data_IF_448333125000
#
_entry.id   IF_448333125000
#
_cell.length_a   1.000
_cell.length_b   1.000
_cell.length_c   1.000
_cell.angle_alpha   90.00
_cell.angle_beta   90.00
_cell.angle_gamma   90.00
#
_symmetry.space_group_name_H-M   'P 1'
#
loop_
_entity.id
_entity.type
_entity.pdbx_description
1 polymer ?
#
# COMPACT_ATOMS: atom_id res chain seq x y z
N UNK A 1 -30.20 -15.47 -70.59
CA UNK A 1 -28.97 -16.30 -70.74
C UNK A 1 -27.89 -15.22 -70.62
N UNK A 2 -27.18 -14.91 -69.07
CA UNK A 2 -25.94 -14.45 -69.07
C UNK A 2 -26.03 -12.83 -68.04
N UNK A 3 -26.64 -13.06 -66.81
CA UNK A 3 -25.34 -13.34 -65.56
C UNK A 3 -25.35 -11.83 -65.18
N UNK A 4 -25.99 -11.64 -64.22
CA UNK A 4 -25.30 -10.56 -63.18
C UNK A 4 -24.56 -10.95 -62.62
N UNK A 5 -23.30 -9.59 -62.52
CA UNK A 5 -21.94 -9.92 -61.95
C UNK A 5 -22.41 -9.16 -60.28
N UNK A 6 -22.17 -9.89 -59.49
CA UNK A 6 -22.10 -9.32 -57.93
C UNK A 6 -20.21 -8.56 -57.58
N UNK A 7 -20.43 -7.88 -57.69
CA UNK A 7 -18.67 -7.03 -57.21
C UNK A 7 -18.86 -7.05 -55.90
N UNK A 8 -17.85 -8.56 -55.03
CA UNK A 8 -17.89 -8.21 -53.67
C UNK A 8 -16.58 -6.98 -53.22
N UNK A 9 -16.88 -6.03 -52.58
CA UNK A 9 -15.36 -5.28 -52.03
C UNK A 9 -15.22 -5.94 -50.58
N UNK A 10 -14.20 -6.58 -50.83
CA UNK A 10 -13.51 -7.15 -49.21
C UNK A 10 -12.59 -6.31 -48.80
N UNK A 11 -13.05 -5.58 -47.74
CA UNK A 11 -12.61 -4.69 -46.96
C UNK A 11 -11.39 -5.14 -45.77
N UNK A 12 -10.20 -5.62 -46.31
CA UNK A 12 -8.85 -6.17 -45.60
C UNK A 12 -8.95 -5.00 -44.46
N UNK A 13 -9.26 -4.48 -43.61
CA UNK A 13 -9.02 -3.79 -42.50
C UNK A 13 -7.95 -4.40 -41.67
N UNK A 14 -6.61 -3.90 -41.91
CA UNK A 14 -5.38 -4.03 -41.80
C UNK A 14 -5.28 -4.16 -40.23
N UNK A 15 -5.45 -4.60 -39.19
CA UNK A 15 -5.74 -4.60 -37.86
C UNK A 15 -3.84 -4.57 -37.48
N UNK A 16 -2.69 -3.52 -37.58
CA UNK A 16 -1.73 -3.57 -37.04
C UNK A 16 -1.92 -3.58 -35.41
N UNK A 17 -1.25 -4.89 -35.05
CA UNK A 17 -1.28 -5.35 -33.38
C UNK A 17 -0.17 -4.16 -32.95
N UNK A 18 -0.58 -3.33 -32.37
CA UNK A 18 0.43 -2.59 -31.54
C UNK A 18 1.17 -3.67 -31.04
N UNK A 19 2.92 -3.12 -30.82
CA UNK A 19 3.57 -3.61 -30.09
C UNK A 19 3.02 -4.04 -28.59
N UNK A 20 3.22 -5.41 -28.00
CA UNK A 20 2.87 -5.25 -26.14
C UNK A 20 4.14 -4.73 -25.72
N UNK A 21 3.89 -3.27 -25.57
CA UNK A 21 4.66 -2.46 -24.74
C UNK A 21 4.16 -2.60 -23.71
N UNK A 22 4.75 -2.63 -22.39
CA UNK A 22 4.01 -2.68 -21.32
C UNK A 22 3.69 -1.55 -21.42
N UNK A 23 2.46 -0.93 -20.82
CA UNK A 23 1.74 0.12 -20.72
C UNK A 23 1.58 0.74 -19.75
N UNK A 24 2.99 0.96 -19.23
CA UNK A 24 2.61 2.00 -18.10
C UNK A 24 2.45 3.14 -18.41
N UNK A 25 1.72 4.04 -17.55
CA UNK A 25 1.19 5.14 -17.72
C UNK A 25 2.66 6.31 -17.85
N UNK A 26 2.85 7.22 -18.38
CA UNK A 26 3.88 8.20 -18.42
C UNK A 26 4.57 8.61 -17.03
N UNK A 27 5.63 8.42 -16.31
CA UNK A 27 6.03 8.51 -15.09
C UNK A 27 5.96 10.33 -14.73
N UNK A 28 4.46 10.24 -14.08
CA UNK A 28 4.44 11.64 -13.52
C UNK A 28 5.28 11.56 -12.30
N UNK A 29 6.36 12.72 -12.38
CA UNK A 29 7.50 13.03 -11.43
C UNK A 29 6.72 14.01 -10.56
N UNK A 30 6.42 13.49 -8.99
CA UNK A 30 5.80 15.04 -8.54
C UNK A 30 7.58 15.46 -8.05
N UNK A 31 7.76 16.36 -8.29
CA UNK A 31 9.22 17.02 -7.45
C UNK A 31 8.86 17.66 -5.96
N UNK A 32 8.82 16.80 -5.10
CA UNK A 32 8.76 17.25 -3.83
C UNK A 32 10.50 17.98 -3.29
N UNK A 33 10.63 18.77 -3.43
CA UNK A 33 11.63 18.77 -2.35
C UNK A 33 12.51 18.15 -1.53
N UNK A 34 12.95 16.63 -1.57
CA UNK A 34 13.08 15.29 -0.40
C UNK A 34 14.08 15.83 0.28
N UNK A 35 15.13 16.83 0.24
CA UNK A 35 15.71 17.20 1.62
C UNK A 35 14.81 17.85 2.50
N UNK A 36 13.85 18.67 2.23
CA UNK A 36 12.64 18.97 3.60
C UNK A 36 11.88 18.13 4.33
N UNK A 37 11.23 16.89 3.40
CA UNK A 37 10.34 16.10 3.74
C UNK A 37 11.53 15.04 4.98
N UNK A 38 12.04 14.36 3.84
CA UNK A 38 13.57 13.89 4.87
C UNK A 38 14.02 14.51 5.77
N UNK A 39 14.31 15.87 5.96
CA UNK A 39 14.72 16.38 7.20
C UNK A 39 13.76 16.18 8.14
N UNK A 40 12.81 16.37 7.91
CA UNK A 40 11.74 16.30 8.91
C UNK A 40 11.59 14.94 9.90
N UNK A 41 11.48 13.70 9.01
CA UNK A 41 11.20 12.22 8.90
C UNK A 41 12.75 11.88 9.92
N UNK A 42 13.71 12.45 9.59
CA UNK A 42 15.16 12.28 10.11
C UNK A 42 15.22 12.83 11.05
N UNK A 43 15.04 14.31 11.82
CA UNK A 43 15.17 14.15 13.37
C UNK A 43 14.10 13.66 14.00
N UNK A 44 15.28 12.75 14.98
CA UNK A 44 14.36 12.12 16.27
C UNK A 44 13.96 13.26 17.23
N UNK A 45 13.50 12.58 18.34
CA UNK A 45 12.43 13.71 19.31
C UNK A 45 14.29 13.10 20.26
N UNK A 46 14.33 14.46 21.16
CA UNK A 46 15.02 14.12 22.29
C UNK A 46 14.33 13.49 23.20
N UNK A 47 15.32 12.53 23.88
CA UNK A 47 15.40 11.84 24.87
C UNK A 47 14.78 12.38 26.04
N UNK A 48 14.70 13.78 26.66
CA UNK A 48 14.13 14.49 27.64
C UNK A 48 12.58 14.62 27.29
N UNK A 49 12.46 15.02 25.80
CA UNK A 49 11.04 15.30 25.61
C UNK A 49 10.40 13.87 25.19
N UNK A 50 11.03 13.01 24.77
CA UNK A 50 10.22 11.66 24.60
C UNK A 50 9.81 11.24 26.34
N UNK A 51 10.98 11.16 27.25
CA UNK A 51 10.59 10.88 29.00
C UNK A 51 9.51 11.80 29.18
N UNK A 52 9.60 12.94 29.47
CA UNK A 52 8.69 14.12 29.89
C UNK A 52 7.18 13.70 29.36
N UNK A 53 7.24 13.23 27.88
CA UNK A 53 5.68 12.78 27.14
C UNK A 53 5.49 11.13 27.89
N UNK A 54 6.48 10.18 27.96
CA UNK A 54 6.46 9.22 29.00
C UNK A 54 5.63 9.18 30.01
N UNK A 55 6.02 10.09 31.22
CA UNK A 55 5.90 10.63 32.15
C UNK A 55 4.02 10.83 32.25
N UNK A 56 4.39 11.85 31.20
CA UNK A 56 2.50 12.36 31.35
C UNK A 56 1.95 11.72 31.29
N UNK A 57 2.09 10.76 30.37
CA UNK A 57 1.06 9.66 29.54
C UNK A 57 1.22 7.92 30.14
N UNK A 58 1.99 7.96 31.45
CA UNK A 58 2.59 6.35 31.86
C UNK A 58 1.82 5.42 32.13
N UNK A 59 0.05 5.92 32.11
CA UNK A 59 -1.25 4.99 32.03
C UNK A 59 -1.40 3.89 30.84
N UNK A 60 -0.81 4.17 29.63
CA UNK A 60 -1.01 3.50 28.68
C UNK A 60 0.32 2.84 28.26
N UNK A 61 0.09 1.64 27.43
CA UNK A 61 1.01 0.58 27.53
C UNK A 61 1.86 1.07 25.77
N UNK A 62 1.05 1.49 25.23
CA UNK A 62 1.72 2.19 23.88
C UNK A 62 1.15 3.46 23.17
N UNK A 63 1.36 4.59 22.63
CA UNK A 63 1.09 5.69 22.26
C UNK A 63 1.38 5.45 20.67
N UNK A 64 0.10 6.04 20.21
CA UNK A 64 -0.23 6.03 18.86
C UNK A 64 0.08 7.31 18.16
N UNK A 65 0.30 7.42 16.96
CA UNK A 65 0.53 8.86 16.08
C UNK A 65 0.05 8.18 14.53
N UNK A 66 -0.96 9.34 13.90
CA UNK A 66 -0.99 9.03 12.92
C UNK A 66 -0.48 9.96 11.59
N UNK A 67 0.33 9.21 10.70
CA UNK A 67 0.92 10.39 9.42
C UNK A 67 0.90 10.09 8.30
N UNK A 68 0.72 11.01 7.45
CA UNK A 68 0.68 11.23 5.61
C UNK A 68 2.02 10.24 5.12
N UNK A 69 1.36 9.26 3.99
CA UNK A 69 1.76 8.66 3.73
C UNK A 69 3.35 9.46 3.19
N UNK A 70 3.21 11.04 2.46
CA UNK A 70 4.34 11.84 1.98
C UNK A 70 5.29 11.86 3.10
N UNK A 71 4.74 11.68 4.14
CA UNK A 71 6.14 11.98 5.67
C UNK A 71 6.20 10.51 6.09
N UNK A 72 6.40 9.32 5.26
CA UNK A 72 6.61 7.99 5.59
C UNK A 72 7.54 7.74 7.19
N UNK A 73 7.38 7.43 7.96
CA UNK A 73 8.78 7.10 9.11
C UNK A 73 9.23 6.59 8.68
N UNK A 74 10.55 6.56 8.99
CA UNK A 74 12.09 5.37 8.93
C UNK A 74 12.24 4.72 9.82
N UNK A 75 12.59 3.99 9.55
CA UNK A 75 12.50 2.56 10.42
C UNK A 75 13.82 3.27 11.92
N UNK A 76 13.38 3.15 13.03
CA UNK A 76 14.15 3.20 14.03
C UNK A 76 14.17 4.79 14.95
N UNK A 77 13.29 5.81 14.14
CA UNK A 77 13.36 7.43 14.16
C UNK A 77 11.97 7.30 14.65
N UNK A 78 12.08 7.91 15.92
CA UNK A 78 10.94 8.58 16.86
C UNK A 78 10.90 10.31 16.35
N UNK A 79 9.81 10.49 15.10
CA UNK A 79 10.16 12.06 14.74
C UNK A 79 9.56 12.95 15.67
N UNK A 80 10.67 13.91 15.91
CA UNK A 80 10.15 15.25 16.96
C UNK A 80 9.65 15.76 16.73
N UNK A 81 8.41 15.74 15.15
CA UNK A 81 7.44 16.70 15.29
C UNK A 81 6.25 16.12 15.85
N UNK A 82 5.90 14.88 15.97
CA UNK A 82 4.69 14.77 16.61
C UNK A 82 4.57 15.43 17.92
N UNK A 83 5.49 15.90 18.52
CA UNK A 83 5.86 16.32 20.02
C UNK A 83 5.42 17.76 19.93
N UNK A 84 5.94 18.17 19.16
CA UNK A 84 5.66 19.59 18.60
C UNK A 84 4.25 20.29 18.93
N UNK A 85 3.95 21.63 19.35
CA UNK A 85 2.75 22.22 19.40
C UNK A 85 1.99 21.56 21.08
N UNK A 86 2.80 20.86 21.79
CA UNK A 86 1.79 19.86 23.02
C UNK A 86 1.61 18.37 22.34
N UNK A 87 1.93 18.17 21.60
CA UNK A 87 1.52 17.00 20.89
C UNK A 87 0.08 16.67 20.17
N UNK A 88 0.08 17.48 19.80
CA UNK A 88 -1.73 17.75 18.89
C UNK A 88 -1.73 16.48 17.79
N UNK A 89 -0.79 15.83 17.55
CA UNK A 89 -1.08 14.58 16.56
C UNK A 89 -1.38 13.24 17.70
N UNK A 90 -1.21 13.00 19.10
CA UNK A 90 -1.09 12.46 20.04
C UNK A 90 -2.86 11.81 19.76
N UNK A 91 -2.60 10.16 19.19
CA UNK A 91 -4.20 9.63 18.86
C UNK A 91 -4.62 10.46 17.89
N UNK A 92 -4.24 10.82 17.22
CA UNK A 92 -5.00 11.97 16.21
C UNK A 92 -4.77 11.95 14.68
N UNK A 93 -5.25 11.86 13.41
CA UNK A 93 -4.95 12.13 12.31
C UNK A 93 -5.53 12.72 11.28
N UNK A 94 -5.56 13.49 10.56
CA UNK A 94 -6.28 14.02 9.67
C UNK A 94 -5.28 14.18 8.34
N UNK A 95 -6.34 13.96 7.07
CA UNK A 95 -6.19 13.53 5.79
C UNK A 95 -6.90 13.43 5.11
N UNK A 96 -6.47 14.39 3.41
CA UNK A 96 -6.87 14.68 2.58
C UNK A 96 -7.16 13.19 1.43
N UNK A 97 -8.01 12.93 0.59
CA UNK A 97 -8.51 12.09 -0.52
C UNK A 97 -9.67 12.51 -1.24
N UNK A 98 -9.06 12.18 -2.39
CA UNK A 98 -9.79 12.01 -3.55
C UNK A 98 -11.49 11.17 -3.99
N UNK A 99 -12.64 11.12 -4.36
CA UNK A 99 -13.29 10.43 -4.74
C UNK A 99 -12.48 9.41 -5.64
N UNK A 100 -12.88 8.08 -5.30
CA UNK A 100 -12.24 6.91 -6.43
C UNK A 100 -10.62 6.59 -5.93
N UNK A 101 -10.26 7.49 -4.64
CA UNK A 101 -9.25 7.50 -4.45
C UNK A 101 -8.90 6.37 -3.43
N UNK A 102 -7.73 5.18 -4.08
CA UNK A 102 -6.83 4.13 -3.04
C UNK A 102 -6.48 5.06 -1.91
N UNK A 103 -6.77 5.97 -0.68
CA UNK A 103 -5.60 6.40 0.09
C UNK A 103 -5.11 5.93 1.02
N UNK A 104 -3.94 6.42 1.51
CA UNK A 104 -3.19 5.54 2.46
C UNK A 104 -2.11 6.21 3.22
N UNK A 105 -2.29 5.97 4.56
CA UNK A 105 -1.76 6.42 5.68
C UNK A 105 -1.07 5.70 6.84
N UNK A 106 0.05 5.93 7.72
CA UNK A 106 0.36 5.26 8.81
C UNK A 106 -0.26 5.40 9.92
N UNK A 107 -0.14 4.42 10.57
CA UNK A 107 -0.23 4.52 12.47
C UNK A 107 0.59 4.03 12.95
N UNK A 108 1.30 4.74 13.43
CA UNK A 108 2.61 4.60 14.28
C UNK A 108 2.04 4.01 15.69
N UNK A 109 3.16 3.48 15.99
CA UNK A 109 3.19 2.84 17.74
C UNK A 109 4.61 3.09 18.23
N UNK A 110 4.18 3.36 19.36
CA UNK A 110 5.60 3.73 20.65
C UNK A 110 5.58 3.00 21.27
N UNK A 111 5.64 1.70 22.15
CA UNK A 111 6.02 0.64 22.89
C UNK A 111 6.25 1.40 24.29
N UNK A 112 5.78 1.44 25.65
CA UNK A 112 6.51 1.84 26.72
C UNK A 112 7.82 1.23 26.91
N UNK A 113 7.62 -0.36 27.59
CA UNK A 113 8.08 -0.57 28.13
C UNK A 113 8.20 -2.21 28.30
N UNK A 114 7.46 -2.64 28.03
CA UNK A 114 7.02 -4.54 27.53
C UNK A 114 6.75 -4.63 25.92
N UNK A 115 6.88 -5.15 24.98
CA UNK A 115 7.10 -5.09 23.64
C UNK A 115 5.79 -6.08 24.04
N UNK A 116 4.54 -5.40 23.59
CA UNK A 116 3.44 -5.75 22.95
C UNK A 116 3.36 -7.15 21.50
N UNK A 117 2.86 -7.99 21.22
CA UNK A 117 1.88 -8.31 20.45
C UNK A 117 0.55 -7.87 19.91
N UNK A 118 0.02 -7.20 18.68
CA UNK A 118 -0.87 -5.87 18.70
C UNK A 118 -1.12 -7.23 17.63
N UNK A 119 -2.77 -6.67 17.44
CA UNK A 119 -3.28 -6.37 15.87
C UNK A 119 -3.85 -5.08 16.22
N UNK A 120 -4.44 -5.14 14.91
CA UNK A 120 -5.01 -3.60 14.72
C UNK A 120 -6.65 -3.83 13.90
N UNK A 121 -7.57 -2.88 14.29
CA UNK A 121 -8.64 -2.99 13.42
C UNK A 121 -8.93 -1.55 12.85
N UNK A 122 -9.72 -1.02 11.91
CA UNK A 122 -9.94 -0.07 11.20
C UNK A 122 -11.65 -0.20 11.16
N UNK A 123 -12.22 0.85 11.94
CA UNK A 123 -13.35 1.55 11.72
C UNK A 123 -13.72 2.72 10.99
N UNK A 124 -14.01 2.65 9.26
CA UNK A 124 -14.97 3.70 8.99
C UNK A 124 -16.03 3.79 8.37
N UNK A 125 -17.04 3.25 9.13
CA UNK A 125 -18.29 3.43 8.54
C UNK A 125 -19.22 4.76 8.63
N UNK A 126 -18.23 5.74 8.79
CA UNK A 126 -18.39 7.26 8.81
C UNK A 126 -19.26 7.80 7.20
N UNK A 127 -17.92 6.79 6.31
CA UNK A 127 -18.09 7.00 4.94
C UNK A 127 -18.99 5.79 4.39
N UNK A 128 -20.13 5.82 4.04
CA UNK A 128 -20.57 4.47 3.50
C UNK A 128 -20.06 4.08 1.94
N UNK A 129 -20.19 2.69 1.99
CA UNK A 129 -19.45 1.95 1.25
C UNK A 129 -17.96 2.11 0.74
N UNK A 130 -16.97 2.72 1.98
CA UNK A 130 -15.39 2.61 1.81
C UNK A 130 -15.22 1.71 2.59
N UNK A 131 -13.84 1.50 1.82
CA UNK A 131 -13.43 -0.01 2.56
C UNK A 131 -11.90 0.11 3.08
N UNK A 132 -12.10 0.17 4.19
CA UNK A 132 -10.90 0.32 5.04
C UNK A 132 -10.07 -0.82 5.10
N UNK A 133 -8.90 -1.09 5.30
CA UNK A 133 -7.84 -2.29 5.38
C UNK A 133 -6.71 -1.86 6.17
N UNK A 134 -6.27 -2.95 6.83
CA UNK A 134 -4.75 -2.81 7.30
C UNK A 134 -3.35 -3.58 6.14
N UNK A 135 -2.97 -2.85 5.27
CA UNK A 135 -1.87 -3.65 4.70
C UNK A 135 -1.12 -4.14 5.02
N UNK A 136 0.06 -3.84 5.99
CA UNK A 136 1.10 -4.22 6.58
C UNK A 136 0.36 -5.13 7.98
N UNK A 137 0.46 -6.44 8.42
CA UNK A 137 0.11 -6.61 9.54
C UNK A 137 1.19 -6.35 10.55
N UNK A 138 0.76 -6.12 12.24
CA UNK A 138 1.61 -5.67 13.23
C UNK A 138 2.46 -7.18 12.90
N UNK A 139 2.59 -8.44 12.58
CA UNK A 139 3.48 -9.18 12.73
C UNK A 139 5.52 -8.27 12.77
N UNK A 140 5.44 -7.91 13.31
CA UNK A 140 7.09 -6.78 13.13
C UNK A 140 7.88 -8.08 14.41
N UNK A 141 8.72 -7.56 13.94
CA UNK A 141 9.92 -8.26 14.50
C UNK A 141 10.35 -7.98 16.06
N UNK A 142 10.86 -8.40 16.89
CA UNK A 142 10.64 -8.47 18.36
C UNK A 142 10.83 -6.91 18.64
N UNK A 143 9.70 -6.40 18.97
CA UNK A 143 9.79 -4.57 19.19
C UNK A 143 11.00 -4.51 20.43
N UNK A 144 12.17 -3.61 19.88
CA UNK A 144 12.70 -2.91 21.12
C UNK A 144 11.81 -1.93 22.06
N UNK A 145 11.54 -1.57 23.09
CA UNK A 145 11.64 -0.59 23.99
C UNK A 145 12.15 0.97 23.90
N UNK A 146 10.89 1.56 23.23
CA UNK A 146 10.98 3.29 22.10
C UNK A 146 11.72 2.84 20.99
N UNK A 147 11.27 1.94 20.36
CA UNK A 147 10.90 1.84 18.77
C UNK A 147 9.82 2.14 18.61
N UNK A 148 9.77 2.84 16.76
CA UNK A 148 8.65 3.03 16.73
C UNK A 148 7.97 1.72 15.34
N UNK A 149 6.86 1.49 15.64
CA UNK A 149 6.21 0.66 14.83
C UNK A 149 5.37 0.94 14.23
N UNK A 150 5.53 0.86 12.42
CA UNK A 150 5.05 1.32 11.71
C UNK A 150 3.65 0.94 10.82
N UNK A 151 2.84 0.98 10.99
CA UNK A 151 1.52 -0.21 10.13
C UNK A 151 0.96 1.14 9.13
N UNK A 152 0.70 0.46 7.44
CA UNK A 152 0.06 1.25 6.68
C UNK A 152 -1.13 0.72 6.79
N UNK A 153 -2.26 1.82 6.60
CA UNK A 153 -3.23 1.44 6.69
C UNK A 153 -3.99 2.32 5.09
N UNK A 154 -4.90 1.26 3.83
CA UNK A 154 -5.31 1.78 3.23
C UNK A 154 -6.98 1.51 2.78
N UNK A 155 -7.54 2.91 2.45
CA UNK A 155 -8.73 2.99 2.39
C UNK A 155 -9.40 3.72 1.27
N UNK A 156 -10.10 2.70 0.55
CA UNK A 156 -10.99 2.07 -0.82
C UNK A 156 -11.88 3.97 -0.52
N UNK A 157 -11.49 5.02 -1.54
CA UNK A 157 -12.57 6.19 -1.20
C UNK A 157 -13.83 5.49 -2.41
N UNK A 158 -14.95 5.83 -2.14
CA UNK A 158 -15.97 5.50 -3.42
C UNK A 158 -15.87 6.31 -4.01
N UNK A 159 -15.93 6.20 -5.22
CA UNK A 159 -16.08 7.05 -6.78
C UNK A 159 -16.91 8.20 -6.49
N UNK A 160 -17.82 7.58 -6.04
CA UNK A 160 -19.77 8.98 -6.00
C UNK A 160 -19.64 9.03 -4.24
N UNK A 161 -18.53 9.34 -3.77
CA UNK A 161 -18.52 9.62 -2.55
C UNK A 161 -18.79 11.42 -2.36
N UNK A 162 -19.15 11.52 -1.47
CA UNK A 162 -19.75 12.68 -1.08
C UNK A 162 -18.89 13.47 -0.48
N UNK A 163 -18.43 14.91 -0.84
CA UNK A 163 -17.60 15.89 -0.65
C UNK A 163 -17.95 16.04 1.05
N UNK A 164 -17.04 15.87 1.85
CA UNK A 164 -17.00 16.33 3.30
C UNK A 164 -16.15 15.68 3.56
N UNK A 165 -16.09 15.89 5.51
CA UNK A 165 -15.02 15.06 6.31
C UNK A 165 -15.55 14.12 7.21
N UNK A 166 -15.11 12.80 7.47
CA UNK A 166 -15.84 11.53 7.60
C UNK A 166 -14.61 11.28 8.27
N UNK A 167 -15.27 10.65 9.88
CA UNK A 167 -14.44 10.16 10.65
C UNK A 167 -14.52 8.87 10.71
N UNK A 168 -12.98 8.47 11.49
CA UNK A 168 -12.82 6.92 11.52
C UNK A 168 -12.11 6.76 13.20
N UNK A 169 -12.09 5.41 13.23
CA UNK A 169 -11.46 5.25 14.17
C UNK A 169 -10.32 3.54 14.05
N UNK A 170 -9.04 3.70 14.64
CA UNK A 170 -8.04 2.44 14.75
C UNK A 170 -8.32 1.98 16.13
N UNK A 171 -8.47 0.87 16.01
CA UNK A 171 -8.57 0.11 17.20
C UNK A 171 -7.90 -1.01 17.47
N UNK A 172 -6.93 -1.27 18.67
CA UNK A 172 -5.83 -2.41 18.40
C UNK A 172 -6.17 -3.37 19.42
N UNK A 173 -5.51 -4.54 18.96
CA UNK A 173 -6.21 -6.08 19.66
C UNK A 173 -4.94 -6.81 20.09
N UNK A 174 -4.97 -6.90 21.44
CA UNK A 174 -4.05 -7.94 22.15
C UNK A 174 -3.92 -9.36 21.03
N UNK A 175 -2.70 -9.57 20.33
CA UNK A 175 -2.50 -10.39 19.72
C UNK A 175 -1.90 -11.83 20.37
N UNK A 176 -2.98 -12.60 21.59
CA UNK A 176 -2.42 -13.67 21.95
C UNK A 176 -2.40 -14.84 20.95
N UNK A 177 -0.90 -15.37 21.26
CA UNK A 177 -0.19 -16.07 20.34
C UNK A 177 -1.20 -17.47 20.36
N UNK A 178 -2.40 -17.70 20.48
CA UNK A 178 -3.52 -18.28 21.32
C UNK A 178 -5.25 -18.22 20.46
N UNK A 179 -5.34 -19.47 20.51
CA UNK A 179 -7.12 -19.68 20.13
C UNK A 179 -8.26 -18.76 20.71
N UNK A 180 -7.56 -17.73 21.79
CA UNK A 180 -8.55 -17.01 22.82
C UNK A 180 -9.41 -16.11 21.64
N UNK A 181 -10.18 -15.22 22.10
CA UNK A 181 -10.77 -13.88 21.48
C UNK A 181 -9.71 -13.13 21.56
N UNK A 182 -9.50 -11.90 20.74
CA UNK A 182 -8.69 -11.22 21.13
C UNK A 182 -9.11 -9.56 21.41
N UNK A 183 -8.49 -9.56 22.68
CA UNK A 183 -8.76 -8.60 23.78
C UNK A 183 -8.86 -7.21 23.12
N UNK A 184 -9.46 -6.27 22.70
CA UNK A 184 -9.40 -4.96 22.37
C UNK A 184 -9.18 -3.73 23.71
N UNK A 185 -7.85 -3.22 22.89
CA UNK A 185 -7.47 -2.24 24.20
C UNK A 185 -7.77 -0.59 23.84
N UNK A 186 -7.70 -0.38 24.99
CA UNK A 186 -8.48 1.25 25.70
C UNK A 186 -7.85 2.21 24.61
N UNK A 187 -6.40 1.83 24.25
CA UNK A 187 -5.62 3.35 23.28
C UNK A 187 -5.97 2.57 21.79
N UNK A 188 -6.23 3.75 21.10
CA UNK A 188 -7.00 3.72 19.74
C UNK A 188 -6.16 5.54 18.87
N UNK A 189 -6.12 5.42 17.56
CA UNK A 189 -6.10 6.64 16.84
C UNK A 189 -7.61 6.67 16.25
N UNK A 190 -8.19 8.16 16.62
CA UNK A 190 -8.92 8.41 15.98
C UNK A 190 -8.78 9.43 14.66
N UNK A 191 -9.17 9.30 13.68
CA UNK A 191 -8.81 9.69 12.42
C UNK A 191 -10.07 10.51 11.45
N UNK A 192 -9.34 11.52 10.59
CA UNK A 192 -10.61 12.05 10.19
C UNK A 192 -9.99 12.20 8.07
N UNK A 193 -10.87 11.72 7.45
CA UNK A 193 -10.60 12.27 5.82
C UNK A 193 -11.29 12.88 5.40
N UNK A 194 -10.70 13.53 4.99
CA UNK A 194 -11.54 15.28 3.84
C UNK A 194 -11.28 14.60 2.70
N UNK A 195 -12.89 13.92 2.19
CA UNK A 195 -13.15 13.85 0.74
C UNK A 195 -13.18 14.55 -0.11
N UNK A 196 -12.05 15.04 -0.83
CA UNK A 196 -12.12 16.84 -1.68
C UNK A 196 -11.73 16.77 -3.26
N UNK A 197 -12.38 17.51 -4.16
CA UNK A 197 -11.39 17.24 -5.41
C UNK A 197 -11.80 16.09 -6.74
N UNK A 198 -11.11 16.04 -7.89
CA UNK A 198 -11.76 15.58 -9.00
C UNK A 198 -12.04 13.79 -9.00
N UNK A 199 -12.83 13.45 -9.27
CA UNK A 199 -12.90 11.57 -9.08
C UNK A 199 -11.59 11.06 -9.44
N UNK A 200 -11.16 10.08 -9.69
CA UNK A 200 -10.38 9.56 -9.64
C UNK A 200 -10.40 8.31 -10.24
N UNK A 201 -10.74 7.93 -11.53
CA UNK A 201 -11.12 6.57 -11.88
C UNK A 201 -10.31 5.46 -11.73
N UNK A 202 -8.46 5.54 -11.47
CA UNK A 202 -7.85 4.69 -11.69
C UNK A 202 -7.24 4.27 -10.02
N UNK A 203 -8.06 4.83 -9.36
CA UNK A 203 -7.82 5.09 -7.66
C UNK A 203 -6.72 5.51 -7.52
N UNK A 204 -5.89 7.00 -8.45
CA UNK A 204 -4.81 7.04 -7.79
C UNK A 204 -3.43 5.85 -8.34
N UNK A 205 -3.81 5.25 -9.12
CA UNK A 205 -2.43 4.11 -9.70
C UNK A 205 -1.67 4.45 -10.80
N UNK A 206 -1.73 5.80 -11.28
CA UNK A 206 -1.21 6.39 -12.64
C UNK A 206 0.08 7.20 -11.62
N UNK A 207 0.10 7.95 -10.45
CA UNK A 207 0.30 8.75 -9.55
C UNK A 207 1.71 7.71 -8.32
N UNK A 208 2.90 7.63 -8.48
CA UNK A 208 3.56 7.30 -7.27
C UNK A 208 3.42 7.70 -6.31
N UNK A 209 3.64 9.19 -6.07
CA UNK A 209 3.90 9.24 -4.66
C UNK A 209 1.95 8.79 -3.68
N UNK A 210 1.27 8.81 -4.54
CA UNK A 210 -0.41 8.30 -3.64
C UNK A 210 -0.24 6.66 -3.26
N UNK A 211 0.76 6.14 -3.07
CA UNK A 211 0.96 4.61 -2.97
C UNK A 211 -0.37 3.80 -2.99
N UNK A 212 -0.87 4.09 -4.36
CA UNK A 212 -2.30 3.52 -4.57
C UNK A 212 -2.00 2.23 -4.75
N UNK A 213 -0.76 1.33 -5.55
CA UNK A 213 -0.40 0.30 -5.83
C UNK A 213 -0.25 -0.93 -4.21
N UNK A 214 -0.02 0.16 -2.90
CA UNK A 214 -0.02 -0.89 -2.41
C UNK A 214 -1.39 -2.01 -1.81
N UNK A 215 -2.63 -1.41 -2.60
CA UNK A 215 -4.08 -2.51 -2.60
C UNK A 215 -3.05 -3.83 -3.42
N UNK A 216 -2.39 -4.04 -3.75
CA UNK A 216 -1.80 -4.94 -4.55
C UNK A 216 -1.14 -5.98 -3.33
N UNK A 217 -0.39 -5.31 -2.42
CA UNK A 217 0.53 -6.37 -1.19
C UNK A 217 0.04 -7.28 -0.79
N UNK A 218 -1.52 -6.63 -1.06
CA UNK A 218 -2.78 -7.83 0.20
C UNK A 218 -3.43 -8.41 -0.62
N UNK A 219 -3.55 -8.54 -1.85
CA UNK A 219 -3.65 -9.32 -2.48
C UNK A 219 -3.93 -10.74 -2.54
N UNK A 220 -5.24 -11.33 -2.48
CA UNK A 220 -5.42 -12.35 -2.53
C UNK A 220 -5.30 -13.63 -3.84
N UNK A 221 -5.02 -12.94 -5.06
CA UNK A 221 -5.37 -13.27 -6.29
C UNK A 221 -4.20 -14.14 -6.80
N UNK A 222 -2.86 -14.24 -5.72
CA UNK A 222 -1.99 -14.92 -6.43
C UNK A 222 -2.25 -16.23 -5.05
N UNK A 223 -3.11 -16.38 -4.56
CA UNK A 223 -3.10 -17.34 -3.11
C UNK A 223 -4.54 -18.40 -3.71
N UNK A 224 -4.10 -19.23 -4.47
CA UNK A 224 -4.95 -20.30 -4.99
C UNK A 224 -4.07 -21.55 -5.34
N UNK A 225 -4.17 -22.51 -4.21
CA UNK A 225 -4.01 -23.99 -4.37
C UNK A 225 -4.35 -24.74 -5.91
N UNK A 226 -5.63 -24.14 -6.45
CA UNK A 226 -6.46 -24.64 -7.31
C UNK A 226 -6.24 -24.36 -8.57
N UNK A 227 -6.48 -22.73 -8.62
CA UNK A 227 -5.84 -21.37 -9.90
C UNK A 227 -4.59 -21.65 -10.10
N UNK A 228 -4.34 -21.98 -11.19
CA UNK A 228 -2.75 -21.53 -11.27
C UNK A 228 -3.03 -20.55 -12.81
N UNK A 229 -2.74 -19.04 -12.56
CA UNK A 229 -2.77 -18.56 -13.60
C UNK A 229 -2.58 -18.68 -15.30
N UNK A 230 -3.55 -18.88 -15.61
CA UNK A 230 -3.50 -18.90 -17.15
C UNK A 230 -3.24 -17.77 -18.00
N UNK A 231 -2.80 -17.72 -18.98
CA UNK A 231 -2.37 -19.26 -19.48
C UNK A 231 -1.09 -20.03 -19.07
N UNK A 232 -1.40 -21.07 -18.71
CA UNK A 232 0.07 -22.02 -18.23
C UNK A 232 0.62 -22.77 -19.43
N UNK A 233 1.34 -22.29 -20.34
CA UNK A 233 2.38 -22.92 -21.12
C UNK A 233 3.44 -23.99 -20.66
N UNK A 234 3.42 -25.28 -20.27
CA UNK A 234 4.84 -25.89 -20.24
C UNK A 234 5.54 -25.72 -20.94
N UNK A 235 6.74 -25.59 -19.90
CA UNK A 235 8.02 -25.27 -20.67
C UNK A 235 8.49 -25.90 -21.39
N UNK A 236 8.92 -26.26 -22.73
CA UNK A 236 9.40 -26.36 -23.95
C UNK A 236 10.77 -26.43 -23.98
N UNK A 237 11.76 -27.31 -24.09
CA UNK A 237 12.81 -27.43 -24.34
C UNK A 237 13.39 -28.05 -26.05
N UNK A 238 13.70 -27.42 -26.16
CA UNK A 238 14.00 -27.69 -27.98
C UNK A 238 15.81 -28.60 -27.92
N UNK A 239 15.68 -29.87 -27.89
CA UNK A 239 17.41 -30.09 -27.68
C UNK A 239 18.09 -30.05 -28.74
N UNK A 240 17.32 -29.72 -30.25
CA UNK A 240 18.26 -29.30 -31.34
C UNK A 240 18.86 -27.88 -31.11
N UNK A 241 17.82 -27.02 -31.26
CA UNK A 241 18.04 -25.04 -30.94
C UNK A 241 18.79 -24.88 -29.64
N UNK A 242 18.50 -26.16 -28.50
CA UNK A 242 19.28 -25.78 -27.05
C UNK A 242 18.40 -24.71 -26.57
N UNK A 243 17.38 -24.68 -26.91
CA UNK A 243 16.56 -23.78 -26.37
C UNK A 243 15.19 -23.64 -25.38
N UNK A 244 14.54 -22.88 -24.59
CA UNK A 244 13.92 -22.97 -23.26
C UNK A 244 12.81 -21.69 -23.81
N UNK A 245 11.84 -22.80 -24.22
CA UNK A 245 10.63 -21.99 -24.44
C UNK A 245 9.84 -21.70 -22.97
N UNK A 246 9.45 -20.60 -22.64
CA UNK A 246 8.27 -20.43 -21.35
C UNK A 246 7.45 -19.32 -21.90
N UNK A 247 6.12 -18.98 -21.20
CA UNK A 247 5.40 -18.23 -21.82
C UNK A 247 5.84 -16.78 -21.23
N UNK A 248 6.17 -16.23 -22.66
CA UNK A 248 6.38 -14.86 -23.31
C UNK A 248 7.83 -14.67 -23.63
N UNK A 249 8.53 -15.66 -23.56
CA UNK A 249 10.25 -15.45 -23.51
C UNK A 249 10.84 -16.77 -24.17
N UNK A 250 11.78 -16.54 -24.60
CA UNK A 250 12.64 -17.67 -25.06
C UNK A 250 14.31 -17.29 -24.42
N UNK A 251 14.71 -18.71 -24.28
CA UNK A 251 15.91 -18.37 -23.55
C UNK A 251 17.02 -19.35 -24.06
N UNK A 252 18.01 -18.82 -25.12
CA UNK A 252 19.39 -19.82 -25.50
C UNK A 252 20.04 -19.99 -24.43
N UNK A 253 20.80 -21.32 -24.94
CA UNK A 253 21.76 -21.84 -23.84
C UNK A 253 23.31 -22.05 -24.81
N UNK A 254 24.04 -22.10 -24.07
CA UNK A 254 25.27 -21.88 -24.47
C UNK A 254 26.23 -23.36 -24.50
N UNK A 255 26.97 -23.49 -24.89
CA UNK A 255 27.72 -25.39 -24.98
C UNK A 255 27.77 -25.44 -23.73
N UNK A 256 27.61 -24.82 -22.84
CA UNK A 256 27.97 -25.13 -21.07
C UNK A 256 27.01 -25.32 -20.20
N UNK A 257 25.54 -25.23 -21.32
CA UNK A 257 24.39 -25.24 -20.86
C UNK A 257 23.88 -24.29 -19.88
N UNK A 258 24.55 -23.30 -20.35
CA UNK A 258 24.17 -22.18 -19.39
C UNK A 258 23.15 -20.78 -20.26
N UNK A 259 22.58 -20.25 -19.76
CA UNK A 259 22.16 -19.23 -20.68
C UNK A 259 22.85 -18.52 -21.47
N UNK A 260 22.84 -18.05 -22.71
CA UNK A 260 23.66 -17.00 -23.22
C UNK A 260 22.52 -16.04 -23.69
N UNK A 261 21.48 -15.99 -24.18
CA UNK A 261 20.55 -15.11 -24.63
C UNK A 261 18.91 -15.10 -24.12
N UNK A 262 18.48 -14.23 -23.78
CA UNK A 262 17.02 -14.32 -23.65
C UNK A 262 16.11 -13.15 -24.50
N UNK A 263 14.94 -13.87 -24.94
CA UNK A 263 14.61 -12.91 -25.93
C UNK A 263 13.29 -12.91 -25.73
#
# INVERSE_FOLDING_TARGET
MCSRFFVIFLCFASICAEPAGYNMPDAVTATMPADAVMKKMETAVSPQVLAAFQAQHSQQRFWTFGEDRQYAVRKNIIPAHWFENGARQFQQFSGQAQPGEFYVFQVCLIQSKTALDLDCAVDFSSLKQAQAKVVSHPAMMPNQANAVTSIWIGIHIPLDATMGTYAGKIRFLENANTTAEKKELPEHLDFSIRVAGAALADGGTSEAWRLARLKWLDSTVGESDTVVTRPFRAIHFDHAAQTIDFLGRRISLGENGIPSQVT
#
